data_IF_470616016348
#
_entry.id   IF_470616016348
#
_cell.length_a   1.000
_cell.length_b   1.000
_cell.length_c   1.000
_cell.angle_alpha   90.00
_cell.angle_beta   90.00
_cell.angle_gamma   90.00
#
_symmetry.space_group_name_H-M   'P 1'
#
loop_
_entity.id
_entity.type
_entity.pdbx_description
1 polymer ?
#
# COMPACT_ATOMS: atom_id res chain seq x y z
N UNK A 1 -26.53 -13.44 -23.82
CA UNK A 1 -26.31 -12.88 -22.98
C UNK A 1 -25.22 -13.17 -22.28
N UNK A 2 -24.15 -12.33 -22.37
CA UNK A 2 -23.05 -12.56 -21.87
C UNK A 2 -22.42 -11.73 -20.00
N UNK A 3 -22.52 -13.16 -19.51
CA UNK A 3 -22.11 -12.41 -18.42
C UNK A 3 -21.14 -11.27 -18.38
N UNK A 4 -21.21 -9.91 -17.39
CA UNK A 4 -20.14 -9.55 -17.29
C UNK A 4 -19.13 -10.04 -17.11
N UNK A 5 -17.75 -10.31 -17.52
CA UNK A 5 -16.93 -10.64 -17.34
C UNK A 5 -16.16 -9.12 -16.44
N UNK A 6 -15.71 -10.12 -15.22
CA UNK A 6 -15.58 -9.52 -14.13
C UNK A 6 -14.24 -8.43 -14.36
N UNK A 7 -14.37 -7.29 -14.69
CA UNK A 7 -12.84 -6.58 -15.01
C UNK A 7 -12.17 -6.39 -13.82
N UNK A 8 -12.03 -7.66 -13.33
CA UNK A 8 -10.90 -7.27 -11.99
C UNK A 8 -9.58 -7.87 -13.31
N UNK A 9 -8.59 -6.55 -13.32
CA UNK A 9 -7.24 -7.37 -13.02
C UNK A 9 -7.11 -8.78 -13.30
N UNK A 10 -6.13 -9.49 -13.74
CA UNK A 10 -6.07 -10.64 -14.15
C UNK A 10 -5.12 -10.73 -12.05
N UNK A 11 -5.44 -12.01 -12.01
CA UNK A 11 -5.02 -12.64 -10.59
C UNK A 11 -3.46 -12.06 -10.00
N UNK A 12 -2.87 -12.34 -11.42
CA UNK A 12 -1.41 -11.97 -11.03
C UNK A 12 -1.28 -10.90 -10.86
N UNK A 13 -1.56 -9.68 -11.69
CA UNK A 13 -1.53 -7.91 -11.73
C UNK A 13 -1.90 -7.49 -10.14
N UNK A 14 -2.80 -8.33 -9.54
CA UNK A 14 -3.05 -7.79 -8.29
C UNK A 14 -2.46 -8.30 -7.37
N UNK A 15 -1.88 -9.39 -7.24
CA UNK A 15 -0.46 -10.25 -6.21
C UNK A 15 0.65 -9.07 -6.92
N UNK A 16 1.06 -8.84 -7.92
CA UNK A 16 2.36 -7.91 -7.74
C UNK A 16 1.97 -6.35 -7.58
N UNK A 17 0.45 -5.89 -7.75
CA UNK A 17 0.35 -4.26 -7.04
C UNK A 17 0.63 -4.57 -5.22
N UNK A 18 -0.04 -6.28 -4.71
CA UNK A 18 0.42 -6.03 -3.37
C UNK A 18 1.31 -6.15 -2.75
N UNK A 19 2.32 -7.04 -3.45
CA UNK A 19 3.55 -7.02 -3.34
C UNK A 19 5.08 -5.85 -3.07
N UNK A 20 4.63 -4.99 -4.27
CA UNK A 20 4.89 -3.72 -4.27
C UNK A 20 4.44 -3.00 -2.92
N UNK A 21 2.95 -2.92 -2.96
CA UNK A 21 2.68 -1.95 -1.72
C UNK A 21 3.10 -2.47 -0.18
N UNK A 22 3.17 -3.81 -0.28
CA UNK A 22 4.26 -4.19 1.00
C UNK A 22 5.61 -3.69 1.06
N UNK A 23 6.37 -3.57 0.25
CA UNK A 23 7.73 -3.89 -0.30
C UNK A 23 8.21 -1.82 0.03
N UNK A 24 6.97 -1.14 -0.90
CA UNK A 24 7.18 0.34 -0.41
C UNK A 24 6.88 0.88 1.33
N UNK A 25 6.03 0.13 1.73
CA UNK A 25 5.61 0.36 3.13
C UNK A 25 6.87 -0.19 4.08
N UNK A 26 7.60 -1.53 3.67
CA UNK A 26 8.65 -1.99 4.58
C UNK A 26 10.02 -0.84 4.54
N UNK A 27 10.12 -0.47 2.77
CA UNK A 27 10.97 0.78 2.54
C UNK A 27 10.62 1.99 3.78
N UNK A 28 9.44 2.25 3.58
CA UNK A 28 9.49 4.09 4.26
C UNK A 28 9.69 3.22 5.77
N UNK A 29 9.52 2.46 6.22
CA UNK A 29 9.27 1.96 7.37
C UNK A 29 10.75 1.36 8.00
N UNK A 30 11.48 0.91 6.91
CA UNK A 30 12.96 1.00 7.63
C UNK A 30 13.84 2.24 7.63
N UNK A 31 13.41 3.47 6.58
CA UNK A 31 13.95 4.41 6.22
C UNK A 31 13.62 5.27 7.76
N UNK A 32 12.26 5.07 8.36
CA UNK A 32 11.70 6.02 9.51
C UNK A 32 12.84 5.21 10.77
N UNK A 33 12.61 4.13 10.96
CA UNK A 33 13.72 3.28 11.52
C UNK A 33 14.92 3.64 11.88
N UNK A 34 15.77 4.00 10.74
CA UNK A 34 17.23 4.47 10.41
C UNK A 34 17.26 5.73 10.93
N UNK A 35 16.35 6.76 10.67
CA UNK A 35 16.29 8.14 11.05
C UNK A 35 15.91 8.01 12.68
N UNK A 36 15.09 7.47 12.90
CA UNK A 36 14.71 7.33 14.51
C UNK A 36 15.98 6.65 15.69
N UNK A 37 17.55 6.28 14.96
CA UNK A 37 18.05 5.82 15.68
C UNK A 37 18.09 4.33 16.35
N UNK A 38 16.71 3.62 15.43
CA UNK A 38 16.34 2.41 15.62
C UNK A 38 15.11 2.15 17.09
N UNK A 39 14.95 3.72 17.60
CA UNK A 39 13.68 3.58 18.63
C UNK A 39 12.11 3.49 17.50
N UNK A 40 12.09 2.52 16.97
CA UNK A 40 10.97 2.14 17.03
C UNK A 40 9.99 1.76 17.59
N UNK A 41 9.61 2.44 18.94
CA UNK A 41 8.15 2.06 19.40
C UNK A 41 7.35 2.35 18.86
N UNK A 42 5.95 1.81 18.68
CA UNK A 42 4.72 2.21 17.83
C UNK A 42 4.83 3.98 17.49
N UNK A 43 4.86 4.21 16.36
CA UNK A 43 4.64 5.07 15.56
C UNK A 43 2.91 5.61 16.38
N UNK A 44 3.18 6.80 17.07
CA UNK A 44 1.64 7.42 17.22
C UNK A 44 1.13 7.45 16.28
N UNK A 45 -0.21 7.90 16.31
CA UNK A 45 -1.98 8.03 15.71
C UNK A 45 -1.02 8.69 14.31
N UNK A 46 -0.70 9.87 14.47
CA UNK A 46 -0.38 10.94 13.49
C UNK A 46 1.07 10.44 12.33
N UNK A 47 2.19 10.41 12.72
CA UNK A 47 3.04 9.59 12.06
C UNK A 47 2.73 8.09 10.94
N UNK A 48 1.89 7.29 12.08
CA UNK A 48 1.07 5.95 11.21
C UNK A 48 0.22 6.67 9.91
N UNK A 49 -0.47 7.60 10.36
CA UNK A 49 -1.41 8.41 9.23
C UNK A 49 -0.94 8.82 8.03
N UNK A 50 0.18 9.30 8.67
CA UNK A 50 1.29 10.36 7.30
C UNK A 50 2.07 9.08 6.51
N UNK A 51 2.64 8.08 7.10
CA UNK A 51 3.03 7.00 6.57
C UNK A 51 2.47 6.37 5.40
N UNK A 52 0.96 6.16 6.13
CA UNK A 52 -0.28 5.74 5.07
C UNK A 52 -0.44 6.18 3.61
N UNK A 53 -0.67 7.61 3.86
CA UNK A 53 -0.69 8.53 3.44
C UNK A 53 0.62 8.69 1.71
N UNK A 54 1.74 8.67 2.25
CA UNK A 54 3.06 8.44 1.85
C UNK A 54 2.99 7.20 1.04
N UNK A 55 2.83 6.25 1.99
CA UNK A 55 2.77 5.06 0.85
C UNK A 55 1.55 5.20 -0.37
N UNK A 56 0.43 5.10 0.25
CA UNK A 56 -0.56 5.16 -1.14
C UNK A 56 -0.74 6.45 -2.09
N UNK A 57 0.13 7.65 -1.50
CA UNK A 57 0.72 8.46 -2.99
C UNK A 57 1.91 8.10 -3.76
N UNK A 58 2.95 7.66 -3.23
CA UNK A 58 3.97 6.79 -3.98
C UNK A 58 3.98 5.65 -4.71
N UNK A 59 2.80 5.07 -3.96
CA UNK A 59 1.99 3.88 -4.63
C UNK A 59 1.82 4.66 -6.18
N UNK A 60 0.59 5.31 -6.22
CA UNK A 60 0.05 6.41 -7.51
C UNK A 60 1.09 6.55 -8.44
N UNK A 61 2.36 6.81 -7.84
CA UNK A 61 3.57 7.60 -9.01
C UNK A 61 3.94 6.64 -9.06
N UNK A 62 4.53 5.35 -8.61
CA UNK A 62 4.76 4.05 -9.33
C UNK A 62 4.61 3.72 -10.04
N UNK A 63 2.67 2.87 -9.76
CA UNK A 63 1.43 2.77 -11.14
C UNK A 63 2.11 3.79 -12.11
N UNK A 64 1.54 5.27 -11.99
CA UNK A 64 1.72 6.09 -13.34
C UNK A 64 2.91 6.03 -13.95
N UNK A 65 3.92 6.16 -13.63
CA UNK A 65 5.56 5.93 -13.82
C UNK A 65 5.30 4.67 -14.94
N UNK A 66 5.08 3.82 -14.59
CA UNK A 66 4.75 2.31 -15.19
C UNK A 66 3.79 2.14 -16.00
N UNK A 67 3.15 3.34 -16.41
CA UNK A 67 2.07 3.36 -17.21
C UNK A 67 0.83 2.16 -16.78
N UNK A 68 1.01 1.55 -16.13
CA UNK A 68 -0.40 0.81 -15.42
C UNK A 68 -1.32 1.43 -15.12
N UNK A 69 -1.25 2.97 -14.48
CA UNK A 69 -2.68 3.18 -14.48
C UNK A 69 -3.02 3.77 -15.42
N UNK A 70 -2.85 3.68 -16.69
CA UNK A 70 -3.75 3.66 -17.98
C UNK A 70 -3.90 2.87 -18.11
N UNK A 71 -3.60 1.64 -18.12
CA UNK A 71 -4.12 -0.07 -18.43
C UNK A 71 -5.29 -0.24 -17.53
N UNK A 72 -5.12 0.19 -16.08
CA UNK A 72 -6.11 -0.40 -15.20
C UNK A 72 -7.43 1.20 -15.39
N UNK A 73 -6.77 1.87 -15.90
CA UNK A 73 -7.96 3.01 -16.57
C UNK A 73 -9.39 2.29 -17.47
N UNK A 74 -8.18 2.00 -18.40
CA UNK A 74 -8.80 0.76 -19.94
C UNK A 74 -9.64 0.04 -18.70
N UNK A 75 -9.42 -0.64 -18.37
CA UNK A 75 -9.82 -1.97 -17.44
C UNK A 75 -11.58 -1.68 -16.68
N UNK A 76 -11.43 0.36 -16.47
CA UNK A 76 -12.77 0.89 -15.57
C UNK A 76 -12.57 1.22 -14.07
N UNK A 77 -10.94 0.97 -13.90
CA UNK A 77 -10.62 1.00 -12.51
C UNK A 77 -10.28 2.29 -12.19
N UNK A 78 -10.71 3.27 -11.41
CA UNK A 78 -10.57 4.42 -10.84
C UNK A 78 -9.59 4.75 -10.28
N UNK A 79 -8.44 5.90 -10.36
CA UNK A 79 -7.18 6.00 -9.91
C UNK A 79 -7.83 6.05 -8.52
N UNK A 80 -8.54 6.39 -7.69
CA UNK A 80 -9.01 6.30 -6.09
C UNK A 80 -8.95 4.93 -5.70
N UNK A 81 -9.60 4.04 -6.71
CA UNK A 81 -9.33 2.62 -6.35
C UNK A 81 -8.30 1.91 -5.79
N UNK A 82 -7.39 2.91 -6.98
CA UNK A 82 -5.51 2.48 -7.17
C UNK A 82 -4.93 3.20 -5.61
N UNK A 83 -5.54 4.15 -5.49
CA UNK A 83 -5.12 4.70 -3.93
C UNK A 83 -5.62 3.94 -3.10
N UNK A 84 -7.02 3.52 -2.83
CA UNK A 84 -7.48 2.88 -1.73
C UNK A 84 -6.71 1.27 -1.14
N UNK A 85 -6.47 0.99 -2.42
CA UNK A 85 -5.58 -0.34 -2.68
C UNK A 85 -4.12 -0.53 -1.76
N UNK A 86 -3.36 0.85 -2.03
CA UNK A 86 -2.13 0.96 -1.54
C UNK A 86 -2.31 0.99 -0.25
N UNK A 87 -3.52 2.29 0.27
CA UNK A 87 -3.50 2.21 1.68
C UNK A 87 -4.35 1.42 2.41
N UNK A 88 -5.01 0.40 2.12
CA UNK A 88 -5.93 -0.79 2.45
C UNK A 88 -4.04 -1.34 3.49
N UNK A 89 -3.40 -1.84 1.96
CA UNK A 89 -2.29 -2.74 2.31
C UNK A 89 -1.48 -1.89 3.39
N UNK A 90 -1.32 -0.91 3.19
CA UNK A 90 0.05 -0.05 4.44
C UNK A 90 -0.84 -0.13 5.47
N UNK A 91 -2.29 0.17 5.75
CA UNK A 91 -2.77 -0.01 7.35
C UNK A 91 -3.02 -1.63 7.70
N UNK A 92 -3.12 -2.41 7.03
CA UNK A 92 -2.78 -3.73 6.80
C UNK A 92 -1.49 -4.11 7.95
N UNK A 93 -0.88 -3.90 7.27
CA UNK A 93 0.75 -3.91 8.05
C UNK A 93 0.88 -2.82 8.69
N UNK A 94 0.69 -1.77 9.08
CA UNK A 94 0.28 -0.81 10.06
C UNK A 94 -0.05 -1.49 11.69
N UNK A 95 -1.02 -2.00 11.33
CA UNK A 95 -2.30 -2.51 11.96
C UNK A 95 -1.58 -3.86 12.59
N UNK A 96 -1.09 -4.95 11.88
CA UNK A 96 0.06 -5.60 12.30
C UNK A 96 0.78 -5.85 12.86
N UNK A 97 1.95 -4.53 12.60
CA UNK A 97 3.07 -4.41 13.10
C UNK A 97 2.56 -3.80 14.78
N UNK A 98 1.73 -3.37 14.61
CA UNK A 98 1.16 -2.32 15.89
C UNK A 98 0.57 -3.56 16.76
N UNK A 99 -0.37 -4.45 16.23
CA UNK A 99 -0.47 -5.94 17.36
C UNK A 99 0.86 -6.77 17.78
N UNK A 100 1.39 -6.88 16.48
CA UNK A 100 2.53 -7.78 17.09
C UNK A 100 4.13 -6.85 18.24
N UNK A 101 3.58 -5.48 18.07
CA UNK A 101 4.68 -4.75 19.26
C UNK A 101 3.55 -5.10 20.19
N UNK A 102 2.48 -5.17 20.41
CA UNK A 102 1.31 -5.13 21.56
C UNK A 102 1.53 -6.71 22.32
N UNK A 103 1.71 -7.56 21.61
CA UNK A 103 1.56 -9.23 21.96
C UNK A 103 3.13 -9.75 22.64
N UNK A 104 4.15 -8.85 21.99
CA UNK A 104 5.28 -8.73 22.46
C UNK A 104 5.57 -8.35 23.81
N UNK A 105 4.72 -7.01 24.41
CA UNK A 105 4.97 -6.89 26.21
C UNK A 105 4.05 -7.45 26.79
#
# INVERSE_FOLDING_TARGET
MGSPATNWPDRLLGVAFIRRAAALWTAIHMFVLAGSGGTVMSLEPLPAIAMVAMAAGLGVFDAKKRHELLLLQNMGVRPVMVMAIWAGVALLLETLATLAEAAWR
#
